data_IF_024717345264
#
_entry.id   IF_024717345264
#
_cell.length_a   1.000
_cell.length_b   1.000
_cell.length_c   1.000
_cell.angle_alpha   90.00
_cell.angle_beta   90.00
_cell.angle_gamma   90.00
#
_symmetry.space_group_name_H-M   'P 1'
#
loop_
_entity.id
_entity.type
_entity.pdbx_description
1 polymer ?
#
# COMPACT_ATOMS: atom_id res chain seq x y z
N UNK A 1 -9.51 21.32 -9.98
CA UNK A 1 -7.97 20.08 -10.24
C UNK A 1 -8.89 18.34 -10.01
N UNK A 2 -8.67 17.62 -10.51
CA UNK A 2 -8.93 16.31 -10.53
C UNK A 2 -8.31 15.01 -9.21
N UNK A 3 -8.48 14.19 -8.92
CA UNK A 3 -8.00 13.60 -8.09
C UNK A 3 -6.71 13.01 -8.10
N UNK A 4 -5.81 12.78 -9.64
CA UNK A 4 -4.70 12.49 -9.93
C UNK A 4 -3.29 13.35 -9.31
N UNK A 5 -3.82 15.28 -9.70
CA UNK A 5 -3.21 16.12 -9.34
C UNK A 5 -3.31 16.15 -7.92
N UNK A 6 -4.25 15.83 -6.91
CA UNK A 6 -4.37 16.32 -5.54
C UNK A 6 -3.61 15.02 -4.91
N UNK A 7 -3.67 13.74 -5.57
CA UNK A 7 -2.75 12.52 -5.28
C UNK A 7 -0.75 12.96 -5.24
N UNK A 8 -0.74 13.63 -6.49
CA UNK A 8 0.36 13.96 -6.69
C UNK A 8 1.10 15.04 -5.72
N UNK A 9 0.56 16.21 -5.50
CA UNK A 9 0.36 16.97 -4.67
C UNK A 9 0.74 16.70 -3.08
N UNK A 10 -0.41 15.91 -3.12
CA UNK A 10 -0.29 14.93 -1.22
C UNK A 10 1.51 14.41 -1.54
N UNK A 11 1.58 13.38 -2.25
CA UNK A 11 2.82 12.69 -2.43
C UNK A 11 4.05 13.55 -2.32
N UNK A 12 3.82 14.75 -2.93
CA UNK A 12 5.07 15.20 -2.74
C UNK A 12 5.45 15.98 -1.78
N UNK A 13 4.41 16.46 -0.94
CA UNK A 13 4.06 17.15 0.10
C UNK A 13 5.00 16.10 1.72
N UNK A 14 4.59 14.70 1.47
CA UNK A 14 5.05 14.21 2.84
C UNK A 14 6.39 13.53 2.06
N UNK A 15 6.63 13.67 0.97
CA UNK A 15 8.11 13.22 0.71
C UNK A 15 9.50 14.54 0.76
N UNK A 16 8.51 15.92 0.98
CA UNK A 16 9.19 16.62 0.79
C UNK A 16 9.36 17.74 2.34
N UNK A 17 8.63 16.47 2.71
CA UNK A 17 8.63 17.12 4.67
C UNK A 17 9.79 17.72 5.36
N UNK A 18 9.85 19.05 6.02
CA UNK A 18 10.99 19.42 6.66
C UNK A 18 11.03 18.59 8.43
N UNK A 19 9.92 18.06 8.56
CA UNK A 19 10.01 17.78 9.93
C UNK A 19 9.97 16.49 9.93
N UNK A 20 10.13 15.42 10.78
CA UNK A 20 10.03 13.74 10.89
C UNK A 20 8.61 13.53 10.05
N UNK A 21 8.12 12.86 9.27
CA UNK A 21 6.70 11.60 9.00
C UNK A 21 6.88 9.88 9.03
N UNK A 22 5.84 9.97 10.08
CA UNK A 22 5.71 8.23 9.80
C UNK A 22 4.31 7.89 10.08
N UNK A 23 4.16 7.13 9.12
CA UNK A 23 2.51 6.18 8.72
C UNK A 23 2.51 5.06 9.37
N UNK A 24 1.28 4.81 9.79
CA UNK A 24 1.13 3.50 10.15
C UNK A 24 -0.37 3.25 9.51
N UNK A 25 -0.71 2.06 8.91
CA UNK A 25 -0.87 1.43 7.92
C UNK A 25 -1.48 0.44 8.83
N UNK A 26 -2.98 0.88 8.95
CA UNK A 26 -4.12 0.23 9.84
C UNK A 26 -5.05 -1.01 9.20
N UNK A 27 -4.73 -0.87 8.02
CA UNK A 27 -6.17 -1.52 7.16
C UNK A 27 -5.64 -1.34 5.99
N UNK A 28 -6.58 -1.14 5.23
CA UNK A 28 -6.31 -1.30 3.54
C UNK A 28 -5.82 -0.21 3.21
N UNK A 29 -4.79 -0.22 2.43
CA UNK A 29 -3.26 0.49 1.80
C UNK A 29 -3.90 0.31 0.51
N UNK A 30 -4.61 1.38 -0.19
CA UNK A 30 -5.08 1.20 -2.03
C UNK A 30 -4.49 2.37 -2.62
N UNK A 31 -3.53 1.40 -3.48
CA UNK A 31 -2.73 2.19 -5.06
C UNK A 31 -2.57 3.01 -4.50
N UNK A 32 -2.55 4.24 -5.05
CA UNK A 32 -1.84 5.97 -5.10
C UNK A 32 -2.66 6.66 -4.30
N UNK A 33 -3.48 6.49 -3.50
CA UNK A 33 -4.09 7.16 -2.59
C UNK A 33 -3.33 6.59 -1.22
N UNK A 34 -3.08 5.92 -1.05
CA UNK A 34 -2.32 5.08 0.37
C UNK A 34 -1.41 5.51 0.00
N UNK A 35 -0.62 5.42 -1.47
CA UNK A 35 0.79 5.45 -1.43
C UNK A 35 1.25 7.15 -1.17
N UNK A 36 0.46 8.29 -1.57
CA UNK A 36 0.21 9.51 -1.17
C UNK A 36 0.84 9.71 0.45
N UNK A 37 0.74 9.22 1.04
CA UNK A 37 0.45 9.31 2.89
C UNK A 37 1.25 8.34 3.27
N UNK A 38 1.83 7.79 2.30
CA UNK A 38 3.37 6.69 2.81
C UNK A 38 4.26 7.48 2.93
N UNK A 39 5.05 7.80 4.21
CA UNK A 39 6.18 8.37 4.47
C UNK A 39 7.07 7.27 3.82
N UNK A 40 8.75 7.98 2.96
CA UNK A 40 9.37 6.61 2.52
C UNK A 40 10.02 6.99 3.59
N UNK A 41 10.09 5.40 4.02
CA UNK A 41 11.54 4.67 4.52
C UNK A 41 10.69 4.37 6.59
N UNK A 42 9.78 5.60 6.43
CA UNK A 42 9.27 5.43 7.72
C UNK A 42 7.48 5.12 7.92
N UNK A 43 7.24 3.91 7.09
CA UNK A 43 5.94 3.32 6.87
C UNK A 43 5.75 1.89 8.15
N UNK A 44 5.19 2.24 8.58
CA UNK A 44 4.96 0.72 9.68
C UNK A 44 3.28 -0.12 9.19
N UNK A 45 3.23 -1.09 9.46
CA UNK A 45 1.90 -1.84 9.41
C UNK A 45 1.36 -2.61 10.43
N UNK A 46 0.08 -2.79 11.07
CA UNK A 46 -0.59 -3.17 11.87
C UNK A 46 -0.46 -4.86 10.83
N UNK A 47 -0.91 -5.93 11.77
CA UNK A 47 -0.85 -7.20 11.69
C UNK A 47 -2.27 -7.72 10.22
N UNK A 48 -3.26 -6.83 10.65
CA UNK A 48 -4.39 -7.29 9.95
C UNK A 48 -4.32 -6.35 8.71
N UNK A 49 -3.51 -5.40 8.40
CA UNK A 49 -3.45 -4.43 6.99
C UNK A 49 -3.06 -5.19 6.16
N UNK A 50 -3.25 -4.47 4.58
CA UNK A 50 -2.29 -4.59 4.05
C UNK A 50 -2.32 -3.72 2.87
N UNK A 51 -0.84 -3.28 1.71
CA UNK A 51 -1.01 -2.54 0.95
C UNK A 51 -0.57 -2.95 -0.62
N UNK A 52 -1.63 -2.62 -1.40
CA UNK A 52 -1.54 -2.64 -3.04
C UNK A 52 -1.68 -2.09 -3.63
N UNK A 53 -0.76 -2.35 -5.11
CA UNK A 53 -1.65 -1.30 -5.83
C UNK A 53 -2.56 -1.07 -6.74
N UNK A 54 -3.12 -2.30 -6.59
CA UNK A 54 -4.22 -2.61 -7.36
C UNK A 54 -5.08 -3.64 -6.15
N UNK A 55 -6.47 -3.66 -6.08
CA UNK A 55 -7.36 -4.49 -5.43
C UNK A 55 -6.66 -6.60 -6.60
N UNK A 56 -6.92 -7.26 -5.98
CA UNK A 56 -6.49 -8.80 -6.17
C UNK A 56 -7.67 -8.68 -6.98
N UNK A 57 -8.96 -8.37 -7.42
CA UNK A 57 -10.21 -8.64 -8.18
C UNK A 57 -10.14 -8.29 -9.52
N UNK A 58 -9.39 -6.68 -9.37
CA UNK A 58 -9.00 -6.06 -10.62
C UNK A 58 -7.84 -6.83 -11.19
N UNK A 59 -6.84 -7.18 -10.35
CA UNK A 59 -5.86 -7.93 -11.18
C UNK A 59 -6.27 -9.37 -11.82
N UNK A 60 -6.75 -10.10 -11.30
CA UNK A 60 -7.22 -10.71 -11.82
C UNK A 60 -8.23 -11.15 -12.96
N UNK A 61 -8.91 -10.18 -12.90
CA UNK A 61 -9.23 -9.65 -14.16
C UNK A 61 -8.95 -9.11 -15.35
N UNK A 62 -7.64 -8.07 -15.18
CA UNK A 62 -6.84 -7.49 -15.87
C UNK A 62 -5.83 -8.22 -16.55
N UNK A 63 -5.42 -9.49 -15.92
CA UNK A 63 -4.79 -10.85 -16.53
C UNK A 63 -5.64 -12.08 -17.21
N UNK A 64 -7.05 -11.53 -17.43
CA UNK A 64 -7.91 -12.63 -17.68
C UNK A 64 -7.53 -13.67 -17.29
N UNK A 65 -7.83 -13.74 -15.90
CA UNK A 65 -7.92 -15.00 -14.77
C UNK A 65 -9.54 -15.56 -14.26
N UNK A 66 -10.04 -16.30 -14.15
CA UNK A 66 -10.85 -16.56 -13.35
C UNK A 66 -11.53 -16.05 -12.07
N UNK A 67 -12.69 -15.23 -11.59
CA UNK A 67 -12.97 -14.39 -10.32
C UNK A 67 -12.24 -15.23 -9.17
N UNK A 68 -12.39 -16.76 -9.40
CA UNK A 68 -12.10 -17.30 -8.17
C UNK A 68 -10.11 -17.44 -8.03
N UNK A 69 -9.81 -16.92 -8.84
CA UNK A 69 -8.15 -16.88 -8.62
C UNK A 69 -7.79 -15.48 -8.05
N UNK A 70 -8.89 -14.65 -7.47
CA UNK A 70 -8.14 -13.37 -6.61
C UNK A 70 -7.57 -13.76 -5.23
N UNK A 71 -7.68 -14.81 -4.83
CA UNK A 71 -7.18 -15.36 -3.29
C UNK A 71 -5.46 -15.55 -3.78
N UNK A 72 -5.68 -16.42 -5.04
CA UNK A 72 -4.38 -16.72 -5.24
C UNK A 72 -3.52 -15.30 -5.80
N UNK A 73 -3.86 -14.88 -6.73
CA UNK A 73 -3.35 -13.56 -7.33
C UNK A 73 -3.20 -12.69 -6.19
N UNK A 74 -3.77 -12.53 -4.96
CA UNK A 74 -3.69 -11.69 -3.60
C UNK A 74 -2.21 -12.47 -3.18
N UNK A 75 -1.87 -13.57 -2.77
CA UNK A 75 -0.62 -14.21 -2.72
C UNK A 75 0.46 -14.16 -3.52
N UNK A 76 0.21 -13.55 -4.99
CA UNK A 76 1.06 -13.34 -5.65
C UNK A 76 1.82 -12.10 -5.88
N UNK A 77 0.52 -10.94 -5.32
CA UNK A 77 1.29 -9.43 -5.17
C UNK A 77 1.83 -9.20 -3.94
N UNK A 78 1.92 -10.15 -3.31
CA UNK A 78 2.66 -10.06 -2.21
C UNK A 78 2.30 -9.34 -1.28
N UNK A 79 0.86 -8.28 -0.58
CA UNK A 79 0.70 -7.67 -0.33
C UNK A 79 0.43 -7.70 1.44
N UNK A 80 0.71 -8.86 2.27
CA UNK A 80 0.10 -8.71 3.26
C UNK A 80 1.51 -8.05 4.49
N UNK A 81 1.54 -7.69 5.14
CA UNK A 81 2.60 -7.18 6.31
C UNK A 81 4.12 -7.86 6.41
N UNK A 82 3.91 -9.15 6.39
CA UNK A 82 4.71 -9.77 6.43
C UNK A 82 5.72 -9.79 4.72
N UNK A 83 4.94 -9.52 3.93
CA UNK A 83 5.38 -10.33 2.69
C UNK A 83 5.78 -8.51 2.31
N UNK A 84 5.40 -7.65 2.79
CA UNK A 84 5.81 -6.03 2.67
C UNK A 84 6.96 -5.46 3.15
N UNK A 85 7.46 -6.49 4.93
CA UNK A 85 8.65 -6.14 5.15
C UNK A 85 9.77 -6.77 4.87
N UNK A 86 9.67 -8.50 4.39
CA UNK A 86 10.61 -9.00 3.50
C UNK A 86 11.29 -8.08 2.41
N UNK A 87 9.69 -7.27 1.43
CA UNK A 87 9.99 -6.63 0.64
C UNK A 87 10.82 -4.96 1.20
N UNK A 88 10.74 -4.56 2.13
CA UNK A 88 11.52 -3.35 2.47
C UNK A 88 10.73 -2.38 1.87
N UNK A 89 9.30 -2.59 1.81
CA UNK A 89 8.11 -1.23 1.78
C UNK A 89 7.88 -0.44 2.93
N UNK A 90 7.84 -1.43 4.14
CA UNK A 90 7.49 -1.22 5.32
C UNK A 90 9.04 -1.43 6.44
N UNK A 91 8.78 -0.49 7.29
CA UNK A 91 10.00 -0.96 8.59
C UNK A 91 10.19 -2.05 9.36
N UNK A 92 8.49 -2.28 9.98
CA UNK A 92 7.88 -3.14 10.91
C UNK A 92 6.84 -3.22 10.93
N UNK A 93 6.05 -4.39 11.41
CA UNK A 93 4.81 -4.48 11.54
C UNK A 93 4.58 -4.26 13.23
N UNK A 94 3.94 -3.43 13.56
CA UNK A 94 3.61 -2.80 15.16
C UNK A 94 2.64 -3.89 15.58
N UNK A 95 2.61 -4.44 17.00
CA UNK A 95 1.72 -5.33 17.30
C UNK A 95 0.87 -4.80 18.07
N UNK A 96 -0.35 -4.78 18.82
CA UNK A 96 -1.51 -4.57 20.27
C UNK A 96 -0.78 -4.36 21.43
#
# INVERSE_FOLDING_TARGET
AGAGPAIADLFAAVATARVPVTSLLIGEGGSGGALALAAPGHLWATPDSYFSVIAPEAAASILKRPPEEAAATADQLRLRPRDLLDLGVIRGIVEH
#
